data_IF_094361701646
#
_entry.id   IF_094361701646
#
_cell.length_a   1.000
_cell.length_b   1.000
_cell.length_c   1.000
_cell.angle_alpha   90.00
_cell.angle_beta   90.00
_cell.angle_gamma   90.00
#
_symmetry.space_group_name_H-M   'P 1'
#
loop_
_entity.id
_entity.type
_entity.pdbx_description
1 polymer ?
#
# COMPACT_ATOMS: atom_id res chain seq x y z
N UNK A 1 9.25 -11.84 0.85
CA UNK A 1 10.44 -10.97 0.42
C UNK A 1 10.91 -10.24 1.21
N UNK A 2 11.21 -10.22 2.63
CA UNK A 2 10.96 -10.24 3.96
C UNK A 2 12.51 -9.64 4.34
N UNK A 3 13.52 -10.25 3.77
CA UNK A 3 14.92 -10.23 4.34
C UNK A 3 15.86 -9.28 3.94
N UNK A 4 15.82 -7.95 3.74
CA UNK A 4 17.03 -7.44 3.48
C UNK A 4 16.92 -5.69 3.21
N UNK A 5 15.56 -5.00 3.51
CA UNK A 5 15.00 -3.70 3.83
C UNK A 5 16.43 -2.95 5.02
N UNK A 6 16.88 -2.19 4.61
CA UNK A 6 18.19 -1.21 4.89
C UNK A 6 17.66 -0.51 6.53
N UNK A 7 16.16 -0.23 6.20
CA UNK A 7 15.84 0.52 7.34
C UNK A 7 14.24 0.11 7.15
N UNK A 8 13.37 -0.07 8.13
CA UNK A 8 12.37 0.26 8.82
C UNK A 8 10.97 0.52 7.87
N UNK A 9 11.62 1.88 7.39
CA UNK A 9 11.03 2.81 6.92
C UNK A 9 10.97 2.25 4.94
N UNK A 10 12.26 1.80 4.76
CA UNK A 10 12.22 0.97 3.30
C UNK A 10 11.57 -0.12 3.18
N UNK A 11 11.75 -1.28 4.42
CA UNK A 11 10.47 -2.05 4.67
C UNK A 11 9.45 -1.96 4.40
N UNK A 12 8.77 -1.31 4.57
CA UNK A 12 7.22 -0.61 4.83
C UNK A 12 7.16 0.36 3.53
N UNK A 13 7.75 0.76 2.93
CA UNK A 13 7.85 1.24 1.53
C UNK A 13 7.55 0.70 0.52
N UNK A 14 8.24 -0.90 0.78
CA UNK A 14 8.82 -2.18 0.06
C UNK A 14 7.45 -3.00 0.32
N UNK A 15 7.30 -3.08 1.05
CA UNK A 15 5.62 -3.86 1.67
C UNK A 15 4.48 -3.19 1.01
N UNK A 16 4.31 -2.20 0.76
CA UNK A 16 3.32 -1.27 0.29
C UNK A 16 3.37 -1.26 -1.10
N UNK A 17 4.32 -1.33 -1.84
CA UNK A 17 4.45 -0.87 -3.40
C UNK A 17 4.63 -2.61 -4.19
N UNK A 18 5.21 -3.61 -3.05
CA UNK A 18 4.78 -4.64 -3.72
C UNK A 18 3.11 -5.21 -3.87
N UNK A 19 2.75 -4.72 -2.57
CA UNK A 19 1.08 -4.77 -2.70
C UNK A 19 0.55 -4.83 -4.14
N UNK A 20 1.13 -3.18 -4.68
CA UNK A 20 0.39 -2.76 -5.76
C UNK A 20 1.12 -3.52 -7.19
N UNK A 21 2.29 -3.88 -7.18
CA UNK A 21 2.81 -4.48 -7.90
C UNK A 21 2.15 -6.10 -8.11
N UNK A 22 1.62 -6.68 -6.90
CA UNK A 22 0.86 -8.01 -7.08
C UNK A 22 -0.22 -7.49 -8.22
N UNK A 23 -0.90 -6.34 -8.69
CA UNK A 23 -1.66 -6.56 -9.86
C UNK A 23 -1.52 -6.73 -11.49
N UNK A 24 0.09 -6.93 -11.09
CA UNK A 24 0.67 -7.56 -12.81
C UNK A 24 0.36 -8.86 -12.70
N UNK A 25 0.27 -9.99 -11.35
CA UNK A 25 0.40 -11.17 -11.21
C UNK A 25 -0.97 -11.56 -11.89
N UNK A 26 -0.79 -12.20 -12.92
CA UNK A 26 -2.70 -12.80 -13.76
C UNK A 26 -3.68 -13.12 -13.40
N UNK A 27 -3.15 -13.84 -12.12
CA UNK A 27 -4.25 -14.43 -11.34
C UNK A 27 -4.61 -13.63 -10.46
N UNK A 28 -3.58 -12.69 -9.70
CA UNK A 28 -4.10 -11.84 -8.82
C UNK A 28 -4.87 -10.89 -9.40
N UNK A 29 -4.35 -10.36 -10.43
CA UNK A 29 -5.04 -9.21 -11.25
C UNK A 29 -6.61 -9.55 -11.39
N UNK A 30 -6.67 -10.35 -12.45
CA UNK A 30 -8.27 -11.13 -12.54
C UNK A 30 -9.04 -11.44 -11.18
N UNK A 31 -8.60 -12.31 -10.07
CA UNK A 31 -9.29 -12.12 -9.11
C UNK A 31 -9.84 -11.09 -8.14
N UNK A 32 -8.74 -10.78 -7.49
CA UNK A 32 -8.48 -10.29 -6.42
C UNK A 32 -8.71 -8.77 -6.69
N UNK A 33 -8.58 -8.20 -8.22
CA UNK A 33 -8.57 -6.70 -8.18
C UNK A 33 -9.36 -6.54 -9.54
N UNK A 34 -10.11 -7.48 -10.44
CA UNK A 34 -10.98 -7.19 -10.98
C UNK A 34 -12.42 -8.09 -10.63
N UNK A 35 -12.59 -9.59 -10.39
CA UNK A 35 -13.11 -9.96 -10.22
C UNK A 35 -14.14 -9.98 -8.58
N UNK A 36 -13.48 -10.11 -7.49
CA UNK A 36 -13.82 -9.78 -6.01
C UNK A 36 -14.13 -8.71 -6.07
N UNK A 37 -13.35 -7.02 -6.30
CA UNK A 37 -14.26 -5.78 -6.46
C UNK A 37 -15.63 -6.03 -7.17
N UNK A 38 -15.88 -6.26 -8.09
CA UNK A 38 -17.02 -6.34 -8.50
C UNK A 38 -18.23 -7.03 -8.24
N UNK A 39 -18.00 -8.46 -7.25
CA UNK A 39 -18.82 -9.07 -6.31
C UNK A 39 -19.17 -8.41 -4.78
N UNK A 40 -17.86 -8.22 -4.21
CA UNK A 40 -17.71 -8.09 -2.65
C UNK A 40 -17.65 -6.87 -2.94
N UNK A 41 -17.46 -5.70 -3.47
CA UNK A 41 -17.55 -4.26 -3.60
C UNK A 41 -16.15 -3.58 -2.77
N UNK A 42 -15.86 -2.68 -2.48
CA UNK A 42 -14.51 -2.18 -2.19
C UNK A 42 -13.69 -2.99 -1.23
N UNK A 43 -12.40 -3.42 -1.69
CA UNK A 43 -11.29 -4.12 -1.27
C UNK A 43 -11.03 -3.63 0.00
N UNK A 44 -10.91 -2.48 0.13
CA UNK A 44 -10.40 -1.56 1.54
C UNK A 44 -11.11 -2.54 2.89
N UNK A 45 -12.65 -2.50 2.28
CA UNK A 45 -13.59 -2.47 3.67
C UNK A 45 -13.81 -4.26 3.99
N UNK A 46 -13.07 -5.00 2.78
CA UNK A 46 -13.06 -6.88 3.00
C UNK A 46 -12.98 -7.10 4.34
N UNK A 47 -13.17 -8.33 5.16
CA UNK A 47 -12.97 -8.50 6.48
C UNK A 47 -11.46 -8.69 6.37
N UNK A 48 -10.62 -9.22 5.66
CA UNK A 48 -9.35 -9.45 5.81
C UNK A 48 -8.33 -7.95 5.88
N UNK A 49 -9.32 -7.04 4.93
CA UNK A 49 -8.47 -5.66 5.16
C UNK A 49 -8.31 -4.97 6.25
N UNK A 50 -9.14 -5.67 7.44
CA UNK A 50 -9.15 -5.18 8.78
C UNK A 50 -7.29 -5.86 9.55
N UNK A 51 -7.17 -7.11 9.40
CA UNK A 51 -5.84 -7.34 9.52
C UNK A 51 -4.67 -6.15 9.14
N UNK A 52 -4.46 -6.49 7.43
CA UNK A 52 -3.78 -5.79 6.61
C UNK A 52 -3.67 -3.82 7.72
N UNK A 53 -4.66 -3.36 7.78
CA UNK A 53 -4.70 -2.27 8.65
C UNK A 53 -3.70 -2.28 9.84
N UNK A 54 -4.12 -3.12 11.12
CA UNK A 54 -3.53 -3.65 12.16
C UNK A 54 -2.08 -4.25 11.76
N UNK A 55 -1.78 -5.21 10.98
CA UNK A 55 0.07 -4.76 10.71
C UNK A 55 0.46 -3.30 10.23
N UNK A 56 -0.15 -2.51 9.66
CA UNK A 56 0.26 -1.08 8.86
C UNK A 56 0.29 0.06 10.26
N UNK A 57 -0.63 0.22 10.75
CA UNK A 57 -0.63 0.74 12.14
C UNK A 57 0.45 0.33 13.49
N UNK A 58 0.22 -0.83 13.50
CA UNK A 58 1.97 -1.37 14.25
C UNK A 58 3.10 -0.81 13.02
N UNK A 59 3.32 -0.53 12.57
CA UNK A 59 4.26 -0.33 11.46
C UNK A 59 4.49 1.28 11.51
N UNK A 60 3.54 1.88 11.23
CA UNK A 60 3.26 3.61 11.52
C UNK A 60 3.32 4.22 12.72
N UNK A 61 3.30 3.34 13.97
CA UNK A 61 3.69 3.43 15.39
C UNK A 61 4.80 3.12 15.58
N UNK A 62 5.57 2.09 15.51
CA UNK A 62 7.33 1.52 15.38
C UNK A 62 8.05 3.12 14.64
N UNK A 63 7.44 3.57 13.25
CA UNK A 63 8.42 4.65 12.86
C UNK A 63 8.11 5.84 13.43
N UNK A 64 6.82 5.78 14.23
CA UNK A 64 6.46 7.43 14.71
C UNK A 64 7.92 7.84 16.48
N UNK A 65 8.02 6.22 16.77
CA UNK A 65 8.92 6.09 17.96
C UNK A 65 10.18 6.30 17.79
N UNK A 66 10.38 5.83 16.52
CA UNK A 66 11.67 6.16 15.93
C UNK A 66 12.12 7.54 15.75
N UNK A 67 11.02 8.84 15.44
CA UNK A 67 11.10 9.64 15.03
C UNK A 67 11.42 9.67 13.21
N UNK A 68 11.13 8.74 12.86
CA UNK A 68 10.97 8.67 11.20
C UNK A 68 9.25 8.95 10.41
N UNK A 69 8.98 8.87 10.99
CA UNK A 69 7.18 9.46 11.10
C UNK A 69 6.87 10.95 11.47
N UNK A 70 6.22 12.15 10.55
CA UNK A 70 6.01 12.64 11.89
C UNK A 70 4.91 12.52 12.85
N UNK A 71 5.10 12.69 14.26
CA UNK A 71 4.62 12.33 15.42
C UNK A 71 3.00 12.67 15.40
N UNK A 72 2.49 13.87 15.01
CA UNK A 72 0.98 14.37 15.02
C UNK A 72 0.29 13.71 14.14
N UNK A 73 0.58 12.31 13.53
CA UNK A 73 0.10 11.40 12.90
C UNK A 73 -1.20 10.21 13.57
N UNK A 74 -2.40 10.09 12.83
CA UNK A 74 -3.33 9.17 13.56
C UNK A 74 -2.35 7.99 12.76
N UNK A 75 -2.01 7.01 13.53
CA UNK A 75 -1.97 6.00 12.49
C UNK A 75 -2.33 4.82 11.92
N UNK A 76 -3.66 4.73 12.56
CA UNK A 76 -4.90 3.69 12.65
C UNK A 76 -5.54 4.57 11.20
N UNK A 77 -5.78 5.87 11.19
CA UNK A 77 -6.65 6.62 10.12
C UNK A 77 -5.55 6.71 8.68
N UNK A 78 -3.70 6.98 9.37
CA UNK A 78 -3.05 6.98 8.29
C UNK A 78 -3.30 5.28 6.89
N UNK A 79 -2.88 4.41 8.38
CA UNK A 79 -2.82 2.87 7.80
C UNK A 79 -4.25 2.53 6.49
N UNK A 80 -5.22 3.12 7.16
CA UNK A 80 -6.45 3.14 6.47
C UNK A 80 -6.61 3.76 4.84
N UNK A 81 -5.96 5.17 5.16
CA UNK A 81 -5.73 5.89 3.65
C UNK A 81 -4.22 5.39 2.60
N UNK A 82 -3.62 4.94 3.83
CA UNK A 82 -2.46 3.81 2.21
C UNK A 82 -3.08 2.88 1.97
N UNK A 83 -3.55 2.20 2.66
CA UNK A 83 -4.46 0.83 2.33
C UNK A 83 -5.53 1.17 0.89
N UNK A 84 -6.57 2.39 1.31
CA UNK A 84 -7.32 3.04 -0.14
C UNK A 84 -6.82 3.23 -1.30
N UNK A 85 -5.50 4.30 -0.80
CA UNK A 85 -4.33 4.46 -2.00
C UNK A 85 -3.90 3.02 -2.86
N UNK A 86 -3.53 2.36 -1.71
CA UNK A 86 -2.82 0.51 -2.27
C UNK A 86 -4.08 -0.01 -3.48
N UNK A 87 -4.81 -0.10 -2.86
CA UNK A 87 -6.11 -0.63 -3.36
C UNK A 87 -6.70 0.04 -4.70
N UNK A 88 -6.74 1.23 -5.04
CA UNK A 88 -6.50 2.06 -5.81
C UNK A 88 -5.88 1.96 -6.99
N UNK A 89 -4.89 1.93 -6.61
CA UNK A 89 -3.54 1.94 -7.57
C UNK A 89 -3.30 0.51 -8.37
N UNK A 90 -3.50 -0.08 -7.26
CA UNK A 90 -3.81 -1.66 -8.30
C UNK A 90 -5.06 -2.21 -8.46
N UNK A 91 -5.94 -1.80 -8.63
CA UNK A 91 -7.12 -1.86 -9.28
C UNK A 91 -6.67 -1.02 -10.88
N UNK A 92 -6.46 0.12 -10.57
CA UNK A 92 -6.00 1.17 -11.73
C UNK A 92 -5.32 0.28 -13.07
N UNK A 93 -4.00 -0.17 -11.98
CA UNK A 93 -3.20 -1.05 -12.84
C UNK A 93 -4.15 -2.26 -13.45
N UNK A 94 -4.76 -3.09 -12.65
CA UNK A 94 -5.57 -4.38 -13.03
C UNK A 94 -6.37 -4.00 -14.38
N UNK A 95 -6.83 -2.60 -14.46
CA UNK A 95 -7.93 -2.59 -15.62
C UNK A 95 -6.90 -1.61 -16.57
N UNK A 96 -5.88 -1.21 -16.84
CA UNK A 96 -4.94 -0.93 -17.88
C UNK A 96 -5.02 -1.54 -19.09
N UNK A 97 -4.95 -0.83 -20.03
CA UNK A 97 -4.04 -1.65 -21.48
C UNK A 97 -2.77 -1.69 -21.67
N UNK A 98 -2.09 -0.98 -20.65
CA UNK A 98 -0.61 -1.58 -20.60
C UNK A 98 -0.36 -1.18 -19.24
N UNK A 99 -0.33 -2.19 -18.83
CA UNK A 99 -0.52 -2.86 -16.74
C UNK A 99 0.93 -2.04 -16.44
N UNK A 100 2.09 -3.34 -17.16
CA UNK A 100 3.62 -2.68 -16.89
C UNK A 100 3.58 -0.89 -16.88
N UNK A 101 3.46 -0.09 -17.55
CA UNK A 101 3.56 0.97 -17.62
C UNK A 101 2.82 1.92 -16.35
N UNK A 102 1.64 1.40 -16.67
CA UNK A 102 0.91 1.73 -15.27
C UNK A 102 1.40 1.34 -14.02
N UNK A 103 1.67 0.25 -13.47
CA UNK A 103 2.35 -0.21 -12.50
C UNK A 103 3.43 0.89 -12.27
N UNK A 104 4.47 1.41 -13.23
CA UNK A 104 5.72 2.46 -13.15
C UNK A 104 5.43 3.54 -12.48
N UNK A 105 4.31 4.00 -12.75
CA UNK A 105 4.13 5.26 -12.92
C UNK A 105 2.74 4.92 -11.31
N UNK A 106 2.56 4.15 -11.02
CA UNK A 106 1.39 4.29 -9.87
C UNK A 106 2.80 4.28 -8.63
N UNK A 107 3.45 2.94 -8.70
CA UNK A 107 4.41 2.95 -7.54
C UNK A 107 5.17 3.95 -7.71
N UNK A 108 5.54 4.79 -8.50
CA UNK A 108 6.26 6.45 -8.20
C UNK A 108 5.52 7.39 -7.76
N UNK A 109 4.29 7.16 -8.19
CA UNK A 109 4.00 8.49 -7.40
C UNK A 109 3.04 8.19 -6.07
N UNK A 110 2.79 6.86 -5.85
CA UNK A 110 2.44 6.32 -4.14
C UNK A 110 3.51 6.39 -3.06
N UNK A 111 5.09 5.89 -3.86
CA UNK A 111 6.21 6.28 -2.80
C UNK A 111 6.20 7.93 -2.76
N UNK A 112 6.08 9.00 -3.51
CA UNK A 112 6.11 10.19 -2.98
C UNK A 112 5.18 10.65 -2.32
N UNK A 113 4.21 9.69 -2.37
CA UNK A 113 2.84 10.10 -1.10
C UNK A 113 3.17 9.88 -0.04
N UNK A 114 4.09 8.37 -0.18
CA UNK A 114 4.23 7.89 1.65
C UNK A 114 5.75 8.56 1.85
N UNK A 115 6.37 9.47 1.14
CA UNK A 115 7.69 9.96 1.90
C UNK A 115 6.69 11.54 2.59
N UNK A 116 5.81 11.91 2.09
CA UNK A 116 5.39 13.26 2.42
C UNK A 116 4.82 12.90 4.16
N UNK A 117 5.13 11.58 4.67
CA UNK A 117 4.60 11.14 6.06
C UNK A 117 6.13 11.19 6.99
N UNK A 118 6.87 11.43 6.08
CA UNK A 118 8.32 11.34 7.14
C UNK A 118 8.15 12.83 7.63
N UNK A 119 9.21 12.53 8.81
CA UNK A 119 9.32 13.65 9.43
C UNK A 119 10.75 14.20 8.79
N UNK A 120 9.98 15.99 8.43
CA UNK A 120 11.27 16.75 7.36
C UNK A 120 12.32 16.77 8.45
N UNK A 121 13.91 16.95 8.12
CA UNK A 121 14.60 17.43 8.93
C UNK A 121 14.72 18.49 9.23
#
# INVERSE_FOLDING_TARGET
VAARAPTRWQHFVDECTTYIELALEPEIQRIMFRDAPAVLGDPAQWPNASACTASMTDHLTRLQEEGVVVADLDPETTARLINGASSQAAQRIANSQDPEATSKKAVAAFKQLLEGLRKQR
#
